data_IF_526287044702
#
_entry.id   IF_526287044702
#
_cell.length_a   1.000
_cell.length_b   1.000
_cell.length_c   1.000
_cell.angle_alpha   90.00
_cell.angle_beta   90.00
_cell.angle_gamma   90.00
#
_symmetry.space_group_name_H-M   'P 1'
#
loop_
_entity.id
_entity.type
_entity.pdbx_description
1 polymer ?
#
# COMPACT_ATOMS: atom_id res chain seq x y z
N UNK A 1 16.11 -14.29 -4.84
CA UNK A 1 15.65 -13.85 -5.75
C UNK A 1 16.29 -12.22 -5.73
N UNK A 2 16.49 -11.45 -6.32
CA UNK A 2 17.18 -9.99 -6.64
C UNK A 2 15.83 -9.00 -6.10
N UNK A 3 16.15 -8.09 -5.36
CA UNK A 3 15.70 -7.68 -5.36
C UNK A 3 15.49 -6.14 -6.46
N UNK A 4 13.84 -5.73 -6.75
CA UNK A 4 13.59 -5.02 -7.07
C UNK A 4 13.02 -3.92 -6.97
N UNK A 5 13.69 -2.58 -7.10
CA UNK A 5 12.83 -1.27 -6.44
C UNK A 5 11.87 -1.06 -7.12
N UNK A 6 11.22 -0.43 -5.78
CA UNK A 6 9.88 0.46 -6.13
C UNK A 6 9.95 1.63 -6.79
N UNK A 7 9.03 2.09 -8.01
CA UNK A 7 9.88 3.34 -8.85
C UNK A 7 8.44 3.93 -8.56
N UNK A 8 8.56 5.14 -8.92
CA UNK A 8 7.20 6.54 -9.06
C UNK A 8 6.29 6.36 -10.17
N UNK A 9 7.07 5.38 -11.05
CA UNK A 9 6.35 5.23 -12.81
C UNK A 9 5.60 3.83 -12.10
N UNK A 10 6.37 2.61 -11.48
CA UNK A 10 5.31 1.43 -11.40
C UNK A 10 3.78 1.77 -10.35
N UNK A 11 4.39 2.64 -9.31
CA UNK A 11 3.58 3.09 -8.33
C UNK A 11 2.27 3.74 -9.35
N UNK A 12 2.26 4.87 -9.76
CA UNK A 12 1.73 5.61 -10.77
C UNK A 12 0.93 4.08 -11.93
N UNK A 13 1.56 3.41 -12.17
CA UNK A 13 0.95 2.31 -13.17
C UNK A 13 0.03 1.70 -12.20
N UNK A 14 0.56 1.04 -11.01
CA UNK A 14 -0.61 0.01 -10.32
C UNK A 14 -1.47 1.28 -9.71
N UNK A 15 -1.66 2.58 -9.48
CA UNK A 15 -2.90 3.09 -9.22
C UNK A 15 -4.03 3.18 -10.22
N UNK A 16 -3.36 3.45 -11.58
CA UNK A 16 -4.29 4.06 -12.65
C UNK A 16 -4.90 2.64 -12.90
N UNK A 17 -4.37 1.07 -13.21
CA UNK A 17 -4.85 0.09 -12.93
C UNK A 17 -5.95 -0.43 -12.27
N UNK A 18 -5.62 0.14 -11.13
CA UNK A 18 -6.78 -0.03 -10.17
C UNK A 18 -8.06 1.22 -9.74
N UNK A 19 -7.57 2.56 -10.43
CA UNK A 19 -8.64 3.44 -10.69
C UNK A 19 -8.33 4.11 -9.50
N UNK A 20 -7.60 4.07 -8.88
CA UNK A 20 -7.27 4.87 -7.34
C UNK A 20 -6.59 6.09 -7.53
N UNK A 21 -7.05 7.48 -6.60
CA UNK A 21 -5.87 8.14 -6.89
C UNK A 21 -4.32 8.32 -6.06
N UNK A 22 -3.12 8.55 -7.16
CA UNK A 22 -1.78 8.12 -6.74
C UNK A 22 -1.53 8.72 -5.63
N UNK A 23 -1.98 9.69 -5.18
CA UNK A 23 -1.77 10.31 -3.69
C UNK A 23 -2.01 9.39 -2.49
N UNK A 24 -3.03 8.75 -2.42
CA UNK A 24 -3.81 7.88 -1.38
C UNK A 24 -2.83 6.67 -1.39
N UNK A 25 -2.09 6.09 -2.25
CA UNK A 25 -1.21 5.34 -2.13
C UNK A 25 0.13 5.55 -1.96
N UNK A 26 0.62 6.69 -2.46
CA UNK A 26 1.54 7.50 -2.02
C UNK A 26 1.56 7.58 -0.45
N UNK A 27 0.24 8.48 -0.04
CA UNK A 27 0.33 8.27 1.64
C UNK A 27 0.19 7.06 2.30
N UNK A 28 0.05 5.89 1.59
CA UNK A 28 -0.14 4.51 2.36
C UNK A 28 0.72 4.07 2.45
N UNK A 29 1.84 4.46 1.29
CA UNK A 29 3.14 4.06 1.20
C UNK A 29 3.80 4.82 2.46
N UNK A 30 4.05 5.76 2.29
CA UNK A 30 4.70 6.74 3.11
C UNK A 30 4.50 6.33 4.89
N UNK A 31 2.71 6.00 5.51
CA UNK A 31 2.48 5.38 6.40
C UNK A 31 2.86 4.28 6.88
N UNK A 32 3.03 3.62 5.64
CA UNK A 32 3.56 2.05 6.22
C UNK A 32 4.94 1.74 6.31
N UNK A 33 5.70 2.83 5.88
CA UNK A 33 7.46 3.15 5.90
C UNK A 33 8.15 2.08 5.91
N UNK A 34 7.68 1.16 4.67
CA UNK A 34 8.83 -0.61 4.89
C UNK A 34 9.78 -0.08 3.43
N UNK A 35 10.07 -1.15 3.11
CA UNK A 35 11.12 -1.11 2.32
C UNK A 35 11.24 -2.40 1.61
N UNK A 36 11.49 -2.62 0.18
CA UNK A 36 11.85 -3.61 -0.54
C UNK A 36 12.86 -4.64 0.52
N UNK A 37 12.60 -5.80 0.39
CA UNK A 37 13.04 -6.83 1.01
C UNK A 37 13.08 -6.75 2.57
N UNK A 38 11.86 -6.30 3.08
CA UNK A 38 11.76 -6.09 4.21
C UNK A 38 10.71 -7.28 4.50
N UNK A 39 10.67 -7.59 6.18
CA UNK A 39 10.05 -8.68 7.00
C UNK A 39 9.55 -7.89 7.97
N UNK A 40 8.20 -7.46 8.73
CA UNK A 40 7.97 -7.11 9.86
C UNK A 40 7.55 -8.22 10.29
N UNK A 41 8.04 -9.14 11.55
CA UNK A 41 7.00 -10.02 12.34
C UNK A 41 6.18 -9.87 13.46
N UNK A 42 5.14 -10.20 13.56
CA UNK A 42 4.03 -9.76 14.11
C UNK A 42 3.38 -10.84 15.49
N UNK A 43 2.86 -10.11 16.32
CA UNK A 43 2.93 -10.69 17.64
C UNK A 43 1.97 -12.10 17.07
N UNK A 44 1.17 -12.43 16.35
CA UNK A 44 -0.12 -12.81 15.86
C UNK A 44 0.44 -14.03 14.64
N UNK A 45 1.69 -14.19 14.95
CA UNK A 45 2.29 -15.54 14.03
C UNK A 45 2.64 -14.63 12.03
N UNK A 46 1.93 -13.70 11.92
CA UNK A 46 1.64 -13.48 10.76
C UNK A 46 3.25 -12.28 10.36
N UNK A 47 3.46 -12.00 9.26
CA UNK A 47 4.73 -11.34 9.18
C UNK A 47 3.70 -10.17 7.85
N UNK A 48 4.56 -8.86 7.87
CA UNK A 48 4.14 -7.43 6.91
C UNK A 48 5.67 -7.62 6.08
N UNK A 49 5.10 -7.71 4.72
CA UNK A 49 6.05 -7.81 3.63
C UNK A 49 6.57 -6.32 2.61
N UNK A 50 7.77 -5.74 2.85
CA UNK A 50 8.17 -4.90 1.67
C UNK A 50 7.06 -3.53 2.11
N UNK A 51 7.59 -2.64 0.74
CA UNK A 51 7.47 -1.41 1.24
C UNK A 51 5.76 -1.13 1.45
N UNK A 52 4.89 -1.75 1.22
CA UNK A 52 3.26 -1.33 1.67
C UNK A 52 2.88 -2.33 2.68
N UNK A 53 3.65 -3.06 3.74
CA UNK A 53 3.57 -3.62 4.46
C UNK A 53 2.48 -4.68 4.26
N UNK A 54 2.45 -5.57 2.99
CA UNK A 54 1.40 -6.69 2.99
C UNK A 54 1.69 -7.41 4.08
N UNK A 55 0.26 -8.02 4.63
CA UNK A 55 0.53 -9.17 5.57
C UNK A 55 0.32 -10.48 4.75
N UNK A 56 0.76 -11.39 5.01
CA UNK A 56 1.43 -12.98 4.89
C UNK A 56 0.12 -13.47 4.90
N UNK A 57 -1.05 -13.12 6.04
CA UNK A 57 -2.74 -13.65 5.36
C UNK A 57 -3.26 -13.70 4.08
N UNK A 58 -2.92 -12.33 3.26
CA UNK A 58 -3.32 -12.35 1.71
C UNK A 58 -2.66 -13.38 1.50
N UNK A 59 -1.50 -14.57 1.26
CA UNK A 59 -0.79 -15.40 0.44
C UNK A 59 -2.09 -16.18 -0.18
N UNK A 60 -2.88 -16.57 0.41
CA UNK A 60 -3.93 -17.61 -0.77
C UNK A 60 -4.67 -16.59 -1.66
N UNK A 61 -4.99 -15.57 -1.65
CA UNK A 61 -5.30 -14.93 -2.51
C UNK A 61 -4.37 -14.21 -3.65
N UNK A 62 -3.18 -13.93 -3.44
CA UNK A 62 -1.89 -13.70 -3.87
C UNK A 62 -1.54 -14.93 -4.87
N UNK A 63 -1.45 -15.71 -4.44
CA UNK A 63 -1.25 -16.64 -5.23
C UNK A 63 -1.90 -17.46 -6.02
N UNK A 64 -3.63 -17.11 -5.86
CA UNK A 64 -4.37 -17.28 -6.99
C UNK A 64 -4.09 -16.27 -8.03
N UNK A 65 -4.20 -15.19 -7.63
CA UNK A 65 -3.81 -13.80 -8.45
C UNK A 65 -3.04 -14.30 -9.31
N UNK A 66 -1.43 -14.68 -9.25
CA UNK A 66 -0.57 -14.89 -9.78
C UNK A 66 -0.29 -15.74 -10.53
N UNK A 67 -1.45 -17.01 -10.15
CA UNK A 67 -1.60 -18.28 -10.40
C UNK A 67 0.30 -18.78 -10.18
N UNK A 68 0.26 -18.73 -8.90
CA UNK A 68 1.48 -19.49 -8.24
C UNK A 68 1.32 -19.71 -6.92
N UNK A 69 2.79 -21.08 -6.52
CA UNK A 69 2.49 -21.28 -4.98
C UNK A 69 2.66 -20.20 -4.15
N UNK A 70 1.93 -20.16 -2.89
CA UNK A 70 2.23 -19.02 -1.86
C UNK A 70 3.15 -18.13 -1.53
N UNK A 71 4.19 -19.81 -0.90
CA UNK A 71 5.44 -19.04 -0.86
C UNK A 71 6.02 -18.45 -1.87
N UNK A 72 6.33 -18.77 -3.27
CA UNK A 72 6.76 -17.80 -4.02
C UNK A 72 6.08 -16.53 -4.43
N UNK A 73 4.89 -16.35 -3.96
CA UNK A 73 3.91 -15.47 -4.60
C UNK A 73 4.30 -14.19 -3.30
N UNK A 74 4.60 -14.68 -1.90
CA UNK A 74 5.04 -13.80 -1.29
C UNK A 74 6.24 -13.43 -0.57
N UNK A 75 7.28 -13.82 -1.39
CA UNK A 75 8.77 -13.76 -2.09
C UNK A 75 8.38 -12.65 -2.77
N UNK A 76 7.87 -13.16 -3.81
CA UNK A 76 7.54 -11.55 -4.88
C UNK A 76 7.08 -10.49 -4.44
N UNK A 77 6.16 -10.44 -3.60
CA UNK A 77 5.83 -9.41 -2.80
C UNK A 77 6.65 -8.79 -1.91
N UNK A 78 7.34 -10.07 -1.07
CA UNK A 78 8.56 -8.93 -0.13
C UNK A 78 9.37 -8.53 -1.74
N UNK A 79 10.11 -8.59 -2.34
CA UNK A 79 11.40 -8.61 -3.14
C UNK A 79 10.93 -7.58 -4.54
N UNK A 80 10.27 -7.35 -4.83
CA UNK A 80 9.51 -6.65 -6.13
C UNK A 80 8.81 -5.46 -5.46
N UNK A 81 9.34 -4.38 -5.57
CA UNK A 81 8.74 -3.36 -5.06
C UNK A 81 7.35 -2.54 -5.95
N UNK A 82 7.48 -2.71 -7.31
CA UNK A 82 6.32 -2.80 -7.94
C UNK A 82 5.34 -4.08 -8.10
N UNK A 83 5.54 -5.22 -7.40
CA UNK A 83 4.31 -6.15 -7.42
C UNK A 83 4.32 -5.49 -6.00
N UNK A 84 4.95 -5.72 -5.38
CA UNK A 84 4.49 -5.07 -4.16
C UNK A 84 3.34 -3.98 -3.83
N UNK A 85 3.74 -3.25 -4.83
CA UNK A 85 2.46 -1.95 -4.89
C UNK A 85 1.42 -1.88 -5.96
N UNK A 86 1.43 -3.41 -7.00
CA UNK A 86 -0.02 -3.62 -7.13
C UNK A 86 -0.62 -4.54 -6.26
N UNK A 87 0.05 -5.05 -5.78
CA UNK A 87 -0.99 -6.01 -4.65
C UNK A 87 -1.39 -5.16 -3.76
N UNK A 88 -0.86 -4.17 -3.03
CA UNK A 88 -1.54 -3.14 -2.13
C UNK A 88 -2.75 -2.67 -3.15
N UNK A 89 -2.41 -1.85 -4.11
CA UNK A 89 -3.68 -1.33 -4.88
C UNK A 89 -4.44 -2.27 -4.93
N UNK A 90 -4.58 -3.41 -5.55
CA UNK A 90 -5.84 -4.47 -5.51
C UNK A 90 -6.11 -4.56 -3.78
N UNK A 91 -5.57 -4.81 -2.75
CA UNK A 91 -6.10 -4.73 -1.54
C UNK A 91 -7.21 -3.08 -1.52
N UNK A 92 -6.69 -2.08 -1.56
CA UNK A 92 -7.54 -0.85 -1.53
C UNK A 92 -8.77 -1.01 -2.19
N UNK A 93 -8.41 -1.18 -3.51
CA UNK A 93 -9.51 -1.20 -4.52
C UNK A 93 -10.68 -2.18 -3.35
N UNK A 94 -10.31 -3.62 -3.22
CA UNK A 94 -11.11 -4.58 -2.49
C UNK A 94 -11.73 -3.61 -1.53
N UNK A 95 -11.11 -2.92 -0.43
CA UNK A 95 -12.00 -2.70 0.18
C UNK A 95 -12.72 -1.04 -0.18
N UNK A 96 -12.30 -0.41 -1.17
CA UNK A 96 -13.28 0.35 -1.72
C UNK A 96 -14.63 0.16 -1.97
N UNK A 97 -13.97 -1.07 -2.76
CA UNK A 97 -15.42 -1.63 -3.01
C UNK A 97 -16.80 -2.31 -1.81
N UNK A 98 -16.07 -2.72 -1.20
CA UNK A 98 -16.97 -2.72 0.11
C UNK A 98 -17.25 -1.96 0.73
N UNK A 99 -16.88 -0.39 0.42
CA UNK A 99 -17.12 0.59 1.44
C UNK A 99 -17.65 1.09 0.45
N UNK A 100 -18.09 1.20 -0.54
CA UNK A 100 -19.22 1.46 -1.68
C UNK A 100 -18.61 2.75 -2.13
N UNK A 101 -17.38 2.76 -2.38
CA UNK A 101 -16.66 4.12 -2.75
C UNK A 101 -16.10 4.99 -1.79
N UNK A 102 -16.47 4.58 -0.77
CA UNK A 102 -15.96 5.49 0.61
C UNK A 102 -14.55 5.24 0.28
N UNK A 103 -13.57 6.32 0.13
CA UNK A 103 -12.23 5.95 0.66
C UNK A 103 -12.02 6.56 1.87
N UNK A 104 -12.12 7.34 2.52
CA UNK A 104 -11.46 7.72 3.51
C UNK A 104 -11.98 6.06 5.01
N UNK A 105 -12.95 5.20 4.53
CA UNK A 105 -13.08 4.52 5.19
C UNK A 105 -12.12 2.93 4.23
N UNK A 106 -11.84 2.69 3.26
CA UNK A 106 -11.25 2.50 2.52
C UNK A 106 -10.04 1.94 3.06
N UNK A 107 -9.24 3.36 3.05
CA UNK A 107 -8.13 3.36 3.85
C UNK A 107 -7.82 3.26 5.33
N UNK A 108 -8.84 3.33 5.78
CA UNK A 108 -8.90 2.61 7.23
C UNK A 108 -9.08 1.41 7.24
N UNK A 109 -9.87 0.34 6.29
CA UNK A 109 -9.58 -1.27 6.61
C UNK A 109 -8.55 -1.45 5.95
N UNK A 110 -7.45 -0.81 5.28
CA UNK A 110 -6.50 -1.19 4.72
C UNK A 110 -5.12 -1.49 5.92
N UNK A 111 -5.66 -0.66 7.30
CA UNK A 111 -4.98 -1.04 8.52
C UNK A 111 -5.73 -2.30 9.05
N UNK A 112 -6.90 -2.00 9.34
CA UNK A 112 -7.98 -2.86 9.93
C UNK A 112 -9.17 -2.15 9.90
N UNK A 113 -10.21 -3.73 10.15
CA UNK A 113 -11.60 -3.56 10.33
C UNK A 113 -12.23 -2.80 11.60
N UNK A 114 -11.57 -2.71 12.37
CA UNK A 114 -11.72 -2.52 14.18
C UNK A 114 -11.88 -0.97 13.64
N UNK A 115 -12.81 -0.51 14.24
CA UNK A 115 -13.19 1.49 14.35
C UNK A 115 -12.12 2.05 14.59
N UNK A 116 -11.92 1.92 15.89
CA UNK A 116 -10.91 2.72 16.84
C UNK A 116 -9.40 2.51 15.67
N UNK A 117 -8.82 1.38 15.55
CA UNK A 117 -7.61 1.02 14.74
C UNK A 117 -7.76 2.34 13.43
N UNK A 118 -8.57 1.54 12.71
CA UNK A 118 -9.12 2.41 11.34
C UNK A 118 -9.02 3.83 11.11
N UNK A 119 -9.58 4.04 12.51
CA UNK A 119 -9.95 5.93 12.47
C UNK A 119 -8.41 6.38 12.43
N UNK A 120 -7.84 6.37 13.58
CA UNK A 120 -6.20 6.29 14.08
C UNK A 120 -5.21 6.17 12.45
N UNK A 121 -5.23 5.03 11.91
CA UNK A 121 -4.55 5.11 10.92
C UNK A 121 -5.13 6.16 9.77
N UNK A 122 -6.38 6.01 9.22
CA UNK A 122 -6.86 6.87 8.19
C UNK A 122 -6.77 8.55 8.47
N UNK A 123 -6.19 8.80 10.02
CA UNK A 123 -6.00 10.31 10.36
C UNK A 123 -4.43 10.33 9.77
N UNK A 124 -3.36 9.59 10.07
CA UNK A 124 -2.33 9.38 9.55
C UNK A 124 -2.00 9.57 8.28
N UNK A 125 -2.70 8.68 7.55
CA UNK A 125 -2.76 8.70 6.24
C UNK A 125 -3.17 10.03 5.54
N UNK A 126 -4.03 10.76 5.70
CA UNK A 126 -4.64 11.88 5.34
C UNK A 126 -3.62 13.25 5.77
N UNK A 127 -3.01 12.90 6.77
CA UNK A 127 -1.89 13.95 7.41
C UNK A 127 -0.43 14.13 6.37
N UNK A 128 -0.17 13.16 6.03
CA UNK A 128 0.71 12.85 5.32
C UNK A 128 0.26 12.72 3.83
N UNK A 129 -0.56 12.61 3.27
CA UNK A 129 -1.21 13.24 1.95
C UNK A 129 -1.40 14.45 2.00
N UNK A 130 -1.77 15.39 3.06
CA UNK A 130 -1.91 17.10 3.18
C UNK A 130 -0.37 17.30 3.30
N UNK A 131 0.51 16.89 3.96
CA UNK A 131 2.30 17.16 3.96
C UNK A 131 2.72 16.87 2.67
N UNK A 132 2.28 16.32 1.57
CA UNK A 132 2.85 16.02 0.54
C UNK A 132 2.24 17.09 -0.70
N UNK A 133 1.16 17.54 -0.48
CA UNK A 133 -0.01 18.22 -1.12
C UNK A 133 0.76 19.88 -1.06
N UNK A 134 0.95 20.28 0.30
CA UNK A 134 1.49 21.48 0.63
C UNK A 134 3.25 21.63 0.48
N UNK A 135 3.52 20.67 0.60
CA UNK A 135 5.12 20.34 -0.43
C UNK A 135 5.55 20.66 -1.69
N UNK A 136 4.48 19.96 -2.30
CA UNK A 136 4.01 19.77 -3.94
C UNK A 136 3.94 20.90 -4.38
N UNK A 137 3.01 22.08 -3.55
CA UNK A 137 2.34 23.91 -3.63
C UNK A 137 3.62 24.27 -3.65
N UNK A 138 4.41 24.55 -2.74
CA UNK A 138 5.74 25.43 -2.78
C UNK A 138 6.72 24.99 -3.24
N UNK A 139 7.13 23.76 -4.04
CA UNK A 139 8.04 23.63 -5.16
C UNK A 139 7.41 24.23 -6.44
N UNK A 140 6.62 24.32 -6.60
CA UNK A 140 5.91 25.13 -8.02
C UNK A 140 6.05 26.58 -7.47
N UNK A 141 5.98 27.26 -6.67
CA UNK A 141 6.24 28.82 -6.67
C UNK A 141 7.13 29.03 -7.46
N UNK A 142 7.42 30.01 -8.15
CA UNK A 142 8.55 30.62 -9.04
C UNK A 142 9.19 31.37 -7.64
N UNK A 143 10.49 31.25 -7.84
CA UNK A 143 11.49 31.79 -6.44
C UNK A 143 11.24 33.02 -6.51
N UNK A 144 11.14 33.61 -5.01
CA UNK A 144 11.34 35.26 -4.75
C UNK A 144 13.08 35.16 -4.66
#
# INVERSE_FOLDING_TARGET
MLLAPLTAACLATAAHAYQLPPIALYAILKTEGGHVGQIVHNRNGTDDLGPFQINTGWGPAIGRYWRMPVPQALERVKDDGCANAIIASAILRKFLNESRGDLPKAIGFYHSHSEGLAASYRIMVFRTAAEFAADSRDSRRPGQ
#
